data_IF_829284553436
#
_entry.id   IF_829284553436
#
_cell.length_a   1.000
_cell.length_b   1.000
_cell.length_c   1.000
_cell.angle_alpha   90.00
_cell.angle_beta   90.00
_cell.angle_gamma   90.00
#
_symmetry.space_group_name_H-M   'P 1'
#
loop_
_entity.id
_entity.type
_entity.pdbx_description
1 polymer ?
#
# COMPACT_ATOMS: atom_id res chain seq x y z
N UNK A 1 0.01 -27.13 14.71
CA UNK A 1 -0.60 -27.10 14.10
C UNK A 1 -0.64 -25.06 13.87
N UNK A 2 -0.29 -24.78 13.31
CA UNK A 2 -0.21 -22.81 12.64
C UNK A 2 -1.36 -22.35 12.04
N UNK A 3 -2.22 -21.66 13.14
CA UNK A 3 -2.99 -20.50 12.52
C UNK A 3 -2.73 -19.54 11.34
N UNK A 4 -3.75 -19.45 10.51
CA UNK A 4 -3.87 -18.52 9.70
C UNK A 4 -4.79 -17.51 9.25
N UNK A 5 -4.53 -16.79 8.34
CA UNK A 5 -6.19 -15.72 8.13
C UNK A 5 -5.64 -14.99 7.02
N UNK A 6 -6.59 -15.20 6.32
CA UNK A 6 -7.06 -14.09 5.26
C UNK A 6 -7.68 -13.30 5.49
N UNK A 7 -7.14 -11.91 4.97
CA UNK A 7 -7.46 -10.20 5.31
C UNK A 7 -7.74 -9.60 3.73
N UNK A 8 -8.60 -8.66 3.41
CA UNK A 8 -8.69 -7.91 2.68
C UNK A 8 -8.79 -6.44 3.39
N UNK A 9 -7.42 -5.92 2.66
CA UNK A 9 -6.70 -4.37 3.24
C UNK A 9 -6.96 -3.53 2.56
N UNK A 10 -7.33 -2.32 2.73
CA UNK A 10 -7.95 -1.10 2.64
C UNK A 10 -9.55 -1.09 2.17
N UNK A 11 -10.23 -2.15 2.51
CA UNK A 11 -11.97 -2.28 2.59
C UNK A 11 -12.33 -2.30 3.36
N UNK A 12 -14.12 -2.14 3.53
CA UNK A 12 -15.00 -2.55 4.30
C UNK A 12 -15.86 -3.95 4.17
N UNK A 13 -15.67 -4.28 2.14
CA UNK A 13 -16.47 -5.31 1.64
C UNK A 13 -15.50 -6.59 1.60
N UNK A 14 -15.84 -7.96 1.77
CA UNK A 14 -15.03 -8.77 1.19
C UNK A 14 -14.78 -8.88 -0.24
N UNK A 15 -13.75 -9.11 -0.77
CA UNK A 15 -13.11 -9.51 -1.94
C UNK A 15 -13.54 -8.27 -2.64
N UNK A 16 -13.00 -7.65 -2.07
CA UNK A 16 -12.50 -6.28 -2.50
C UNK A 16 -10.80 -5.68 -1.75
N UNK A 17 -10.05 -4.69 -2.16
CA UNK A 17 -9.62 -4.22 -1.36
C UNK A 17 -8.10 -5.33 -1.91
N UNK A 18 -6.69 -5.08 -1.22
CA UNK A 18 -5.57 -5.89 -1.35
C UNK A 18 -5.68 -7.21 -0.15
N UNK A 19 -5.42 -8.36 -0.99
CA UNK A 19 -5.88 -9.57 -0.20
C UNK A 19 -4.31 -9.98 0.63
N UNK A 20 -4.45 -10.18 1.93
CA UNK A 20 -3.01 -10.35 2.69
C UNK A 20 -3.19 -12.02 3.51
N UNK A 21 -2.45 -12.37 3.24
CA UNK A 21 -2.38 -13.80 4.16
C UNK A 21 -1.50 -13.42 5.86
N UNK A 22 -1.98 -13.59 6.62
CA UNK A 22 -1.57 -13.51 8.29
C UNK A 22 -1.38 -14.95 9.09
N UNK A 23 -0.08 -15.02 9.43
CA UNK A 23 0.12 -16.09 10.18
C UNK A 23 0.75 -15.99 11.33
N UNK A 24 -0.01 -16.53 12.61
CA UNK A 24 0.18 -16.23 13.64
C UNK A 24 0.40 -17.02 14.62
N UNK A 25 1.81 -16.75 15.31
CA UNK A 25 2.40 -17.32 16.19
C UNK A 25 3.52 -18.46 15.73
N UNK A 26 4.29 -17.60 15.02
CA UNK A 26 4.96 -17.81 13.96
C UNK A 26 6.64 -18.26 14.35
N UNK A 27 6.84 -18.33 15.83
CA UNK A 27 7.97 -18.31 16.42
C UNK A 27 9.00 -19.32 16.49
N UNK A 28 8.01 -20.46 15.75
CA UNK A 28 8.88 -21.52 15.36
C UNK A 28 9.52 -22.31 13.97
N UNK A 29 8.67 -21.19 13.14
CA UNK A 29 8.77 -21.14 12.09
C UNK A 29 10.14 -20.65 11.30
N UNK A 30 11.32 -21.72 10.76
CA UNK A 30 12.34 -21.24 10.10
C UNK A 30 11.93 -20.14 8.96
N UNK A 31 12.66 -19.59 8.41
CA UNK A 31 12.89 -18.55 7.28
C UNK A 31 12.35 -19.32 5.93
N UNK A 32 12.81 -20.72 5.48
CA UNK A 32 12.31 -21.34 4.51
C UNK A 32 11.54 -21.99 4.66
N UNK A 33 10.39 -22.33 5.51
CA UNK A 33 8.90 -22.92 5.77
C UNK A 33 8.00 -21.21 5.25
N UNK A 34 8.69 -20.27 6.15
CA UNK A 34 7.71 -18.96 5.82
C UNK A 34 8.10 -18.83 4.36
N UNK A 35 8.94 -18.77 3.52
CA UNK A 35 9.39 -18.61 2.43
C UNK A 35 8.20 -19.55 1.68
N UNK A 36 8.03 -20.39 1.89
CA UNK A 36 6.93 -21.87 1.37
C UNK A 36 5.55 -21.52 1.59
N UNK A 37 5.99 -21.35 2.78
CA UNK A 37 4.27 -21.22 3.27
C UNK A 37 3.77 -19.93 2.02
N UNK A 38 4.22 -19.24 2.04
CA UNK A 38 4.04 -17.68 1.36
C UNK A 38 3.76 -17.78 0.11
N UNK A 39 4.75 -19.07 -0.56
CA UNK A 39 4.49 -19.51 -1.90
C UNK A 39 3.61 -20.21 -2.23
N UNK A 40 2.90 -21.12 -1.11
CA UNK A 40 1.83 -21.80 -1.06
C UNK A 40 0.47 -21.00 -1.26
N UNK A 41 0.56 -20.20 -0.03
CA UNK A 41 -0.99 -18.79 -0.12
C UNK A 41 -1.35 -17.95 -1.57
N UNK A 42 0.24 -17.77 -2.21
CA UNK A 42 0.38 -17.11 -3.70
C UNK A 42 -0.41 -15.78 -3.25
N UNK A 43 -0.32 -14.94 -2.31
CA UNK A 43 -0.67 -13.67 -2.12
C UNK A 43 0.28 -12.69 -2.35
N UNK A 44 -0.07 -11.29 -2.91
CA UNK A 44 1.18 -10.68 -2.69
C UNK A 44 2.19 -10.70 -2.25
N UNK A 45 1.36 -11.03 -1.06
CA UNK A 45 2.37 -10.55 0.59
C UNK A 45 1.29 -11.85 1.49
N UNK A 46 2.86 -12.46 2.24
CA UNK A 46 2.15 -13.24 3.52
C UNK A 46 3.00 -12.72 4.47
N UNK A 47 2.42 -12.66 5.87
CA UNK A 47 2.78 -11.77 6.86
C UNK A 47 2.97 -12.62 8.23
N UNK A 48 4.21 -12.82 8.83
CA UNK A 48 4.10 -13.84 9.81
C UNK A 48 4.01 -12.72 10.92
N UNK A 49 3.35 -13.12 11.76
CA UNK A 49 3.75 -12.10 13.11
C UNK A 49 4.14 -13.16 14.14
N UNK A 50 5.28 -12.40 15.26
CA UNK A 50 5.77 -12.88 15.65
C UNK A 50 6.16 -12.53 17.40
N UNK A 51 6.40 -13.24 18.28
CA UNK A 51 7.21 -12.76 19.33
C UNK A 51 8.02 -11.46 19.16
N UNK A 52 8.31 -10.05 19.69
CA UNK A 52 9.54 -8.95 19.61
C UNK A 52 10.81 -9.74 19.84
N UNK A 53 11.78 -9.20 19.20
CA UNK A 53 13.27 -8.68 19.86
C UNK A 53 13.55 -8.18 20.18
N UNK A 54 13.31 -6.98 19.93
CA UNK A 54 13.22 -5.58 20.06
C UNK A 54 12.45 -5.02 21.63
N UNK A 55 13.28 -4.62 23.04
CA UNK A 55 12.25 -4.46 24.03
C UNK A 55 11.10 -3.69 23.97
N UNK A 56 11.40 -2.81 22.72
CA UNK A 56 10.86 -1.35 22.95
C UNK A 56 9.11 -1.64 21.68
N UNK A 57 9.04 -2.90 20.80
CA UNK A 57 8.52 -3.42 20.48
C UNK A 57 7.32 -4.49 21.23
N UNK A 58 5.85 -3.97 20.48
CA UNK A 58 4.66 -4.94 21.31
C UNK A 58 4.70 -6.31 20.16
N UNK A 59 4.98 -5.87 19.03
CA UNK A 59 5.02 -7.79 18.16
C UNK A 59 6.06 -7.41 16.61
N UNK A 60 6.74 -8.41 16.28
CA UNK A 60 7.36 -8.70 15.30
C UNK A 60 6.08 -8.77 14.04
N UNK A 61 7.23 -8.10 12.61
CA UNK A 61 6.63 -8.34 11.61
C UNK A 61 7.47 -8.91 11.04
N UNK A 62 7.31 -10.49 9.87
CA UNK A 62 8.15 -10.54 8.65
C UNK A 62 7.51 -10.85 7.59
N UNK A 63 7.33 -10.00 6.93
CA UNK A 63 6.51 -10.33 5.20
C UNK A 63 7.07 -11.17 4.05
N UNK A 64 6.51 -11.73 3.46
CA UNK A 64 7.42 -12.69 1.99
C UNK A 64 6.86 -12.12 0.92
N UNK A 65 6.86 -12.24 -0.29
CA UNK A 65 6.01 -12.54 -1.78
C UNK A 65 5.89 -13.83 -1.55
N UNK A 66 5.15 -13.96 -2.99
CA UNK A 66 4.91 -15.26 -3.33
C UNK A 66 6.07 -16.60 -4.04
N UNK A 67 6.95 -15.60 -4.39
CA UNK A 67 8.27 -16.34 -5.01
C UNK A 67 9.32 -16.11 -3.23
N UNK A 68 9.06 -15.82 -2.26
CA UNK A 68 9.64 -16.13 -1.59
C UNK A 68 10.96 -15.06 -1.04
N UNK A 69 10.70 -13.58 -1.59
CA UNK A 69 11.73 -12.70 -1.55
C UNK A 69 11.24 -12.06 0.50
N UNK A 70 12.03 -11.65 1.47
CA UNK A 70 11.20 -11.18 2.22
C UNK A 70 11.13 -9.61 2.04
N UNK A 71 10.03 -8.41 2.37
CA UNK A 71 9.82 -7.18 2.24
C UNK A 71 9.93 -6.71 3.59
N UNK A 72 10.55 -5.35 3.34
CA UNK A 72 10.94 -4.41 4.42
C UNK A 72 9.74 -3.42 4.70
N UNK A 73 8.97 -2.73 3.76
CA UNK A 73 8.11 -1.97 3.61
C UNK A 73 6.61 -1.90 4.59
N UNK A 74 6.37 -1.20 4.87
CA UNK A 74 5.35 -0.94 6.22
C UNK A 74 4.50 -0.34 4.91
N UNK A 75 3.28 -0.93 4.10
CA UNK A 75 2.23 -1.36 3.82
C UNK A 75 1.10 -2.26 3.91
N UNK A 76 0.28 -2.85 3.13
CA UNK A 76 -0.82 -3.30 3.15
C UNK A 76 -0.84 -4.35 3.94
N UNK A 77 0.47 -4.96 4.25
CA UNK A 77 1.38 -6.45 4.62
C UNK A 77 1.36 -5.52 6.52
N UNK A 78 1.48 -4.73 6.89
CA UNK A 78 1.66 -4.45 8.16
C UNK A 78 0.00 -4.06 8.42
N UNK A 79 -0.42 -2.96 7.57
CA UNK A 79 -1.91 -2.82 8.24
C UNK A 79 -2.55 -3.91 8.45
N UNK A 80 -2.45 -5.19 7.44
CA UNK A 80 -3.49 -6.02 7.48
C UNK A 80 -3.43 -7.06 8.80
N UNK A 81 -2.05 -6.86 9.18
CA UNK A 81 -1.14 -7.70 10.62
C UNK A 81 -1.81 -7.16 11.57
N UNK A 82 -1.46 -5.84 11.73
CA UNK A 82 -2.40 -4.99 12.84
C UNK A 82 -3.52 -4.87 13.07
N UNK A 83 -4.39 -5.17 11.80
CA UNK A 83 -6.17 -5.20 11.94
C UNK A 83 -6.77 -6.45 12.42
N UNK A 84 -5.67 -7.28 12.21
CA UNK A 84 -5.89 -8.66 12.76
C UNK A 84 -5.48 -8.48 13.95
N UNK A 85 -4.44 -8.13 14.84
CA UNK A 85 -3.97 -8.18 15.94
C UNK A 85 -5.32 -7.39 16.81
N UNK A 86 -5.67 -6.34 16.39
CA UNK A 86 -6.61 -5.65 16.94
C UNK A 86 -7.85 -6.14 17.22
N UNK A 87 -8.49 -6.57 16.19
CA UNK A 87 -9.43 -7.18 15.88
C UNK A 87 -9.87 -8.98 16.97
N UNK A 88 -8.76 -9.55 16.87
CA UNK A 88 -8.61 -10.74 17.27
C UNK A 88 -8.61 -10.73 19.26
N UNK A 89 -8.33 -9.64 19.77
CA UNK A 89 -8.61 -9.48 20.80
C UNK A 89 -6.82 -9.27 21.77
N UNK A 90 -6.05 -9.28 20.66
CA UNK A 90 -4.59 -9.13 21.47
C UNK A 90 -3.80 -8.31 21.27
N UNK A 91 -4.63 -6.97 21.29
CA UNK A 91 -4.60 -5.55 21.53
C UNK A 91 -5.48 -5.18 22.75
N UNK A 92 -4.84 -4.79 23.59
CA UNK A 92 -5.57 -3.71 24.54
C UNK A 92 -5.68 -2.60 24.05
N UNK A 93 -7.27 -2.44 23.98
CA UNK A 93 -7.40 -1.00 22.91
C UNK A 93 -8.28 -0.34 24.11
N UNK A 94 -7.97 0.57 25.69
CA UNK A 94 -8.55 1.54 26.62
C UNK A 94 -8.88 3.01 26.32
N UNK A 95 -7.96 3.03 25.19
CA UNK A 95 -8.30 4.47 24.25
C UNK A 95 -8.83 4.71 22.93
N UNK A 96 -9.74 5.61 22.61
CA UNK A 96 -10.09 5.83 20.74
C UNK A 96 -9.06 5.46 20.18
N UNK A 97 -7.39 6.00 20.85
CA UNK A 97 -6.62 6.05 19.62
C UNK A 97 -5.51 5.32 20.58
N UNK A 98 -4.58 4.53 20.47
CA UNK A 98 -3.37 3.21 20.80
C UNK A 98 -2.35 3.79 19.73
N UNK A 99 -1.09 3.89 20.19
CA UNK A 99 -0.09 3.72 19.73
C UNK A 99 0.48 2.55 19.72
N UNK A 100 0.90 1.44 19.03
CA UNK A 100 1.91 0.28 19.29
C UNK A 100 3.24 0.82 18.78
N UNK A 101 3.98 -0.63 19.08
CA UNK A 101 5.27 -0.25 18.35
C UNK A 101 5.45 -1.75 17.22
N UNK A 102 5.89 -1.39 16.22
CA UNK A 102 6.37 -2.95 15.35
C UNK A 102 7.63 -2.92 14.94
N UNK A 103 7.90 -4.29 15.32
CA UNK A 103 9.44 -4.72 15.02
C UNK A 103 9.69 -5.09 13.50
N UNK A 104 10.03 -4.50 12.55
CA UNK A 104 10.55 -4.81 10.89
C UNK A 104 11.50 -4.24 10.61
N UNK A 105 12.92 -5.31 10.38
CA UNK A 105 14.47 -5.35 9.99
C UNK A 105 15.02 -4.80 10.74
N UNK A 106 14.68 -5.33 12.06
CA UNK A 106 15.47 -4.83 13.67
C UNK A 106 15.01 -3.12 14.15
N UNK A 107 14.02 -2.73 13.24
CA UNK A 107 13.84 -1.35 13.45
C UNK A 107 12.44 -1.31 13.99
N UNK A 108 11.85 -0.60 15.52
CA UNK A 108 11.01 -0.36 15.92
C UNK A 108 9.84 1.44 15.73
N UNK A 109 8.90 0.70 14.61
CA UNK A 109 8.33 1.67 13.94
C UNK A 109 6.65 1.50 14.61
N UNK A 110 6.77 2.73 14.56
CA UNK A 110 4.71 3.33 15.61
C UNK A 110 3.86 2.68 14.28
N UNK A 111 2.99 2.35 14.81
CA UNK A 111 1.59 1.93 14.53
C UNK A 111 0.49 2.69 15.67
N UNK A 112 -0.24 3.10 15.11
CA UNK A 112 -1.78 3.73 15.58
C UNK A 112 -2.71 2.85 15.04
N UNK A 113 -3.59 2.17 15.91
CA UNK A 113 -4.68 1.84 16.29
C UNK A 113 -6.07 3.16 16.50
N UNK A 114 -6.65 3.11 16.12
CA UNK A 114 -8.23 3.77 16.42
C UNK A 114 -9.64 2.85 16.53
N UNK A 115 -9.99 3.35 17.45
CA UNK A 115 -10.98 2.56 17.32
C UNK A 115 -12.17 3.39 18.27
N UNK A 116 -13.69 3.39 17.81
CA UNK A 116 -14.63 3.48 18.46
C UNK A 116 -15.87 2.84 19.26
N UNK A 117 -16.08 2.87 19.83
CA UNK A 117 -17.30 2.27 20.80
C UNK A 117 -16.51 0.52 21.10
N UNK A 118 -15.10 0.76 21.46
CA UNK A 118 -14.89 -0.74 20.98
C UNK A 118 -14.65 -1.92 20.15
N UNK A 119 -14.72 -0.90 18.77
CA UNK A 119 -14.49 -1.70 17.32
C UNK A 119 -13.05 -0.86 16.84
N UNK A 120 -12.38 -1.67 15.91
CA UNK A 120 -11.40 -1.07 15.45
C UNK A 120 -11.81 -0.15 14.10
N UNK A 121 -11.76 1.12 13.53
CA UNK A 121 -12.27 1.83 12.82
C UNK A 121 -11.10 1.93 11.49
N UNK A 122 -9.46 1.81 12.07
CA UNK A 122 -8.73 2.29 11.05
C UNK A 122 -7.29 1.86 12.29
N UNK A 123 -6.28 1.31 11.07
CA UNK A 123 -5.06 0.97 11.33
C UNK A 123 -3.99 2.24 10.29
N UNK A 124 -3.54 3.16 11.15
CA UNK A 124 -2.27 3.94 10.81
C UNK A 124 -0.77 3.81 10.60
N UNK A 125 0.09 4.38 9.81
CA UNK A 125 1.58 4.29 9.73
C UNK A 125 2.28 5.57 9.24
N UNK A 126 3.10 6.06 9.61
CA UNK A 126 3.71 7.40 9.40
C UNK A 126 4.48 6.81 8.34
N UNK A 127 4.71 7.53 7.48
CA UNK A 127 5.62 7.23 6.63
C UNK A 127 6.62 8.33 6.81
N UNK A 128 7.94 8.48 5.92
CA UNK A 128 8.85 9.07 5.41
C UNK A 128 8.60 10.59 5.01
N UNK A 129 9.28 11.61 5.43
CA UNK A 129 8.74 12.77 4.71
C UNK A 129 8.70 13.01 3.02
N UNK A 130 7.99 13.57 2.56
CA UNK A 130 7.51 13.47 0.95
C UNK A 130 9.07 14.03 0.60
N UNK A 131 9.51 13.33 -0.51
CA UNK A 131 10.78 14.17 -1.19
C UNK A 131 10.05 13.84 -2.86
N UNK A 132 10.17 14.99 -3.42
CA UNK A 132 9.94 15.45 -4.24
C UNK A 132 11.39 15.14 -5.26
N UNK A 133 10.93 14.27 -6.55
CA UNK A 133 12.62 13.90 -7.67
C UNK A 133 12.13 14.82 -8.66
N UNK A 134 12.38 13.66 -9.61
CA UNK A 134 12.64 14.08 -10.95
C UNK A 134 11.15 14.05 -11.55
N UNK A 135 11.42 15.11 -12.25
CA UNK A 135 9.69 15.49 -13.01
C UNK A 135 10.11 15.11 -14.35
N UNK A 136 9.18 14.41 -15.35
CA UNK A 136 9.63 13.75 -17.04
C UNK A 136 9.46 14.73 -17.29
N UNK A 137 10.64 15.56 -18.14
CA UNK A 137 10.25 15.91 -19.45
C UNK A 137 9.41 16.21 -20.92
N UNK A 138 9.81 15.13 -21.09
CA UNK A 138 9.17 13.99 -22.60
C UNK A 138 8.51 13.11 -22.23
N UNK A 139 7.28 13.45 -22.29
CA UNK A 139 5.90 12.27 -22.03
C UNK A 139 6.11 11.12 -23.05
N UNK A 140 6.20 11.54 -23.90
CA UNK A 140 6.14 10.38 -25.32
C UNK A 140 6.79 9.14 -25.01
N UNK A 141 8.34 8.73 -24.38
CA UNK A 141 8.53 7.50 -24.36
C UNK A 141 8.08 6.75 -23.14
N UNK A 142 7.43 8.15 -22.15
CA UNK A 142 6.13 7.02 -20.60
C UNK A 142 5.11 6.73 -21.44
N UNK A 143 4.38 7.44 -22.18
CA UNK A 143 3.14 7.19 -22.78
C UNK A 143 3.33 5.66 -23.45
N UNK A 144 4.43 5.74 -24.93
CA UNK A 144 4.24 4.32 -25.34
C UNK A 144 4.48 2.95 -24.37
N UNK A 145 5.60 3.29 -23.22
CA UNK A 145 5.12 2.07 -22.24
C UNK A 145 4.34 1.85 -21.15
N UNK A 146 3.26 2.39 -21.89
CA UNK A 146 1.57 2.59 -20.55
C UNK A 146 0.65 2.23 -21.93
N UNK A 147 1.07 2.12 -22.95
CA UNK A 147 0.27 2.18 -24.18
C UNK A 147 -0.73 3.07 -24.38
N UNK A 148 -0.63 3.97 -23.92
CA UNK A 148 -1.09 5.65 -23.80
C UNK A 148 -0.75 6.36 -25.29
N UNK A 149 -1.43 7.72 -25.30
CA UNK A 149 -0.73 8.69 -26.42
C UNK A 149 -0.36 9.97 -25.55
N UNK A 150 0.60 10.96 -25.90
CA UNK A 150 0.87 11.54 -25.30
C UNK A 150 0.13 12.62 -24.57
N UNK A 151 -1.41 12.92 -25.73
CA UNK A 151 -2.59 13.94 -25.28
C UNK A 151 -3.20 13.41 -23.97
N UNK A 152 -2.72 11.96 -23.34
CA UNK A 152 -3.63 11.47 -22.26
C UNK A 152 -2.83 11.77 -21.25
N UNK A 153 -1.83 11.83 -21.50
CA UNK A 153 -0.88 11.90 -19.97
C UNK A 153 -0.69 13.67 -20.01
N UNK A 154 -1.03 14.51 -21.22
CA UNK A 154 -0.97 16.18 -20.62
C UNK A 154 -2.04 16.52 -19.67
N UNK A 155 -2.41 16.92 -18.36
CA UNK A 155 -3.27 16.93 -17.53
C UNK A 155 -2.83 18.30 -17.05
N UNK A 156 -3.91 19.87 -17.51
CA UNK A 156 -3.30 21.01 -17.18
C UNK A 156 -1.64 21.21 -17.18
N UNK A 157 -1.24 21.83 -15.69
CA UNK A 157 -0.31 21.91 -15.57
C UNK A 157 0.75 20.76 -14.62
N UNK A 158 -0.06 19.92 -14.38
CA UNK A 158 0.66 18.66 -13.37
C UNK A 158 1.52 17.82 -14.69
N UNK A 159 2.85 17.50 -14.50
CA UNK A 159 3.67 16.84 -14.91
C UNK A 159 4.04 15.21 -14.11
N UNK A 160 4.61 14.08 -14.21
CA UNK A 160 4.63 13.11 -14.46
C UNK A 160 6.48 13.17 -13.28
N UNK A 161 6.14 12.81 -11.93
CA UNK A 161 7.32 13.38 -11.14
C UNK A 161 7.27 12.03 -10.27
N UNK A 162 8.68 11.95 -9.80
CA UNK A 162 8.94 11.12 -8.88
C UNK A 162 8.97 11.47 -7.65
N UNK A 163 7.80 10.74 -7.01
CA UNK A 163 7.86 10.93 -5.25
C UNK A 163 7.88 10.29 -4.19
N UNK A 164 8.65 10.44 -3.72
CA UNK A 164 8.74 9.04 -2.11
C UNK A 164 8.26 9.48 -0.92
N UNK A 165 7.33 8.99 -0.38
CA UNK A 165 7.67 8.57 1.21
C UNK A 165 8.25 7.27 2.25
N UNK A 166 9.34 7.00 0.77
CA UNK A 166 9.93 6.09 2.10
C UNK A 166 10.16 4.87 0.42
N UNK A 167 9.83 5.06 0.11
CA UNK A 167 9.87 4.75 -1.20
C UNK A 167 9.58 5.21 -2.44
N UNK A 168 10.36 5.53 -3.78
CA UNK A 168 10.65 6.39 -4.37
C UNK A 168 9.33 5.59 -5.50
N UNK A 169 8.31 6.80 -5.96
CA UNK A 169 7.44 5.89 -7.45
C UNK A 169 6.96 7.15 -8.34
N UNK A 170 6.67 6.95 -9.53
CA UNK A 170 6.89 7.60 -10.17
C UNK A 170 5.04 8.15 -10.56
N UNK A 171 4.30 9.60 -10.15
CA UNK A 171 3.43 9.44 -9.98
C UNK A 171 3.08 9.61 -11.59
N UNK A 172 2.05 9.74 -12.22
CA UNK A 172 1.67 10.10 -13.45
C UNK A 172 0.04 10.29 -14.09
N UNK A 173 0.08 12.01 -13.67
CA UNK A 173 -1.26 12.52 -14.30
C UNK A 173 -1.61 11.53 -15.32
N UNK A 174 -3.56 11.01 -15.85
CA UNK A 174 -3.58 11.03 -16.64
C UNK A 174 -4.77 11.76 -17.22
N UNK A 175 -5.77 11.85 -18.44
CA UNK A 175 -6.36 13.11 -18.38
C UNK A 175 -7.75 12.46 -17.66
N UNK A 176 -8.68 11.53 -17.53
CA UNK A 176 -9.87 11.06 -17.21
C UNK A 176 -9.88 9.44 -16.88
N UNK A 177 -10.94 8.77 -16.26
CA UNK A 177 -10.96 8.00 -16.15
C UNK A 177 -10.62 6.65 -17.10
N UNK A 178 -11.23 7.15 -18.54
CA UNK A 178 -11.34 6.42 -19.60
C UNK A 178 -9.78 6.13 -20.31
N UNK A 179 -9.07 6.91 -19.85
CA UNK A 179 -7.53 7.05 -20.01
C UNK A 179 -6.25 6.20 -19.08
N UNK A 180 -7.49 6.21 -17.55
CA UNK A 180 -6.65 5.24 -16.47
C UNK A 180 -6.84 3.82 -17.13
N UNK A 181 -8.14 3.36 -17.48
CA UNK A 181 -8.57 2.29 -17.81
C UNK A 181 -7.95 1.82 -18.99
N UNK A 182 -7.82 2.95 -19.75
CA UNK A 182 -7.16 1.71 -21.36
C UNK A 182 -5.59 1.98 -21.24
N UNK A 183 -5.01 2.25 -19.73
CA UNK A 183 -3.77 1.90 -19.93
C UNK A 183 -3.20 0.31 -19.59
N UNK A 184 -2.27 -0.19 -20.62
CA UNK A 184 -1.59 -1.12 -20.83
C UNK A 184 -0.36 -1.37 -20.66
N UNK A 185 0.67 -1.32 -19.45
CA UNK A 185 1.50 -1.22 -19.61
C UNK A 185 2.44 -2.37 -19.79
N UNK A 186 3.85 -2.29 -20.70
CA UNK A 186 4.61 -3.17 -21.09
C UNK A 186 5.61 -3.32 -19.89
N UNK A 187 6.04 -4.74 -19.16
CA UNK A 187 6.53 -4.63 -18.07
C UNK A 187 7.55 -4.49 -18.31
N UNK A 188 8.56 -4.92 -19.14
CA UNK A 188 9.61 -4.99 -19.34
C UNK A 188 10.32 -3.28 -19.73
N UNK A 189 9.63 -2.42 -20.79
CA UNK A 189 9.80 -1.43 -21.16
C UNK A 189 9.57 -0.36 -20.02
N UNK A 190 8.37 -0.34 -19.36
CA UNK A 190 7.97 0.17 -17.75
C UNK A 190 9.30 0.06 -16.69
N UNK A 191 9.84 -1.61 -16.91
CA UNK A 191 10.75 -1.29 -15.67
C UNK A 191 11.92 -1.04 -16.02
N UNK A 192 12.22 -0.87 -17.36
CA UNK A 192 13.72 0.10 -17.82
C UNK A 192 13.42 1.41 -17.78
N UNK A 193 12.62 1.85 -18.26
CA UNK A 193 12.37 3.42 -17.68
C UNK A 193 11.90 3.52 -16.22
N UNK A 194 11.21 2.75 -15.61
CA UNK A 194 11.42 3.42 -13.85
C UNK A 194 13.03 3.21 -12.89
N UNK A 195 13.65 1.92 -13.95
CA UNK A 195 15.18 2.27 -13.62
C UNK A 195 16.19 3.40 -14.22
N UNK A 196 15.89 3.68 -14.98
CA UNK A 196 16.11 4.63 -15.98
C UNK A 196 15.83 6.39 -14.91
N UNK A 197 14.98 6.41 -13.83
CA UNK A 197 14.17 7.71 -13.53
C UNK A 197 14.39 7.42 -11.83
N UNK A 198 14.96 6.24 -11.51
CA UNK A 198 14.90 5.84 -9.68
C UNK A 198 13.70 5.86 -9.29
N UNK A 199 12.74 5.21 -10.05
CA UNK A 199 11.37 4.78 -9.41
C UNK A 199 11.73 3.49 -9.12
N UNK A 200 10.78 2.87 -8.37
CA UNK A 200 10.31 1.50 -8.20
C UNK A 200 9.48 0.76 -9.00
N UNK A 201 7.88 1.72 -8.62
CA UNK A 201 6.70 1.72 -9.57
C UNK A 201 6.10 2.78 -10.29
N UNK A 202 5.00 2.38 -10.92
CA UNK A 202 4.33 3.68 -11.33
C UNK A 202 2.83 3.55 -11.04
N UNK A 203 2.84 4.45 -10.79
CA UNK A 203 1.28 5.29 -10.44
C UNK A 203 0.52 5.88 -10.98
N UNK A 204 -0.20 5.81 -11.48
CA UNK A 204 -0.96 6.24 -12.40
C UNK A 204 -2.02 7.17 -11.73
N UNK A 205 -2.74 8.36 -12.20
CA UNK A 205 -3.46 8.73 -11.59
C UNK A 205 -4.74 9.73 -12.52
N UNK A 206 -6.39 9.50 -11.99
CA UNK A 206 -6.58 10.58 -12.79
C UNK A 206 -8.17 11.75 -11.58
N UNK A 207 -8.12 12.78 -11.63
CA UNK A 207 -8.79 13.85 -10.83
C UNK A 207 -10.60 13.27 -11.36
N UNK A 208 -10.67 12.18 -11.65
CA UNK A 208 -12.09 11.83 -12.04
C UNK A 208 -12.38 10.68 -11.31
N UNK A 209 -13.09 10.30 -10.27
CA UNK A 209 -13.15 9.39 -9.17
C UNK A 209 -14.44 9.11 -9.54
N UNK A 210 -14.82 7.52 -9.08
CA UNK A 210 -15.86 6.90 -9.24
C UNK A 210 -16.92 7.29 -7.78
N UNK A 211 -15.97 7.71 -6.57
CA UNK A 211 -16.48 8.35 -5.40
C UNK A 211 -16.27 10.00 -5.23
N UNK A 212 -17.32 10.99 -5.11
CA UNK A 212 -17.19 11.92 -5.18
C UNK A 212 -16.31 12.60 -3.50
N UNK A 213 -15.90 12.28 -2.73
CA UNK A 213 -15.58 11.86 -1.75
C UNK A 213 -13.99 11.90 -1.76
N UNK A 214 -13.16 11.22 -3.33
CA UNK A 214 -12.22 11.05 -3.29
C UNK A 214 -11.35 11.42 -4.32
N UNK A 215 -10.70 12.49 -3.94
CA UNK A 215 -10.16 13.66 -4.91
C UNK A 215 -9.24 12.72 -6.45
N UNK A 216 -8.69 11.87 -6.00
CA UNK A 216 -8.04 10.63 -7.16
C UNK A 216 -8.43 9.20 -7.23
N UNK A 217 -8.37 8.87 -8.67
CA UNK A 217 -8.25 7.58 -8.46
C UNK A 217 -7.00 7.06 -9.28
N UNK A 218 -6.48 5.85 -8.88
CA UNK A 218 -5.59 5.15 -9.20
C UNK A 218 -4.86 4.23 -9.71
N UNK A 219 -4.21 3.38 -10.50
CA UNK A 219 -3.58 1.97 -10.59
C UNK A 219 -2.17 2.01 -10.37
N UNK A 220 -1.53 0.99 -9.75
CA UNK A 220 0.03 0.64 -9.39
C UNK A 220 0.29 -0.41 -10.82
N UNK A 221 1.57 -0.13 -11.13
CA UNK A 221 2.17 -1.26 -11.56
C UNK A 221 3.29 -1.31 -11.18
N UNK A 222 4.23 -2.14 -11.01
CA UNK A 222 5.02 -2.69 -10.01
C UNK A 222 6.34 -3.61 -10.84
N UNK A 223 6.82 -3.76 -11.79
CA UNK A 223 7.37 -4.73 -12.75
C UNK A 223 8.92 -4.64 -12.19
N UNK A 224 9.57 -4.19 -11.27
CA UNK A 224 10.53 -4.35 -10.96
C UNK A 224 10.73 -4.96 -9.64
N UNK A 225 9.20 -5.26 -9.27
CA UNK A 225 9.44 -5.91 -7.83
C UNK A 225 8.64 -7.65 -8.44
N UNK A 226 8.35 -7.36 -9.67
CA UNK A 226 7.54 -8.81 -10.07
C UNK A 226 6.01 -8.50 -9.68
N UNK A 227 5.31 -7.04 -9.56
CA UNK A 227 3.84 -7.12 -9.68
C UNK A 227 3.40 -6.47 -10.90
N UNK A 228 2.55 -7.18 -11.60
CA UNK A 228 1.37 -6.87 -12.94
C UNK A 228 0.85 -5.28 -12.42
N UNK A 229 -0.13 -5.59 -11.31
CA UNK A 229 -0.62 -4.22 -11.25
C UNK A 229 -1.03 -4.75 -9.47
N UNK A 230 -1.58 -3.72 -8.81
CA UNK A 230 -1.63 -4.05 -7.57
C UNK A 230 -2.81 -3.50 -7.22
N UNK A 231 -3.68 -3.99 -6.43
CA UNK A 231 -5.31 -3.55 -6.11
C UNK A 231 -5.30 -2.40 -4.78
N UNK A 232 -4.37 -2.66 -3.95
CA UNK A 232 -4.04 -1.21 -3.20
C UNK A 232 -3.00 -0.92 -2.69
N UNK A 233 -1.62 0.17 -2.89
CA UNK A 233 -0.63 0.03 -3.03
C UNK A 233 -0.34 2.10 -1.69
N UNK A 234 -0.20 1.26 -0.26
CA UNK A 234 -0.13 2.24 0.26
C UNK A 234 1.20 2.89 0.19
N UNK A 235 2.41 2.89 -0.25
CA UNK A 235 3.39 3.22 -0.32
C UNK A 235 3.21 4.10 -1.11
N UNK A 236 2.40 4.33 -2.53
CA UNK A 236 2.28 5.22 -3.06
C UNK A 236 1.26 5.79 -3.49
N UNK A 237 0.41 5.19 -2.47
CA UNK A 237 -0.91 6.91 -1.89
C UNK A 237 -0.54 8.00 -1.71
N UNK A 238 0.68 7.63 -0.23
CA UNK A 238 1.13 8.81 0.51
C UNK A 238 1.98 9.58 -0.44
N UNK A 239 2.87 9.81 -1.35
CA UNK A 239 3.21 10.10 -2.28
C UNK A 239 2.57 10.90 -3.22
N UNK A 240 1.29 10.24 -3.46
CA UNK A 240 0.35 10.90 -4.57
C UNK A 240 -0.43 12.31 -3.31
N UNK A 241 -0.83 11.63 -2.35
CA UNK A 241 -1.39 12.47 -1.71
C UNK A 241 -0.90 13.93 -1.14
N UNK A 242 0.52 13.79 -1.01
CA UNK A 242 1.75 14.62 -0.66
C UNK A 242 1.67 15.35 -1.87
N UNK A 243 1.99 15.21 -3.46
CA UNK A 243 1.45 15.53 -4.51
C UNK A 243 0.32 16.66 -4.82
N UNK A 244 -0.44 15.66 -4.64
CA UNK A 244 -1.95 16.69 -4.32
C UNK A 244 -1.86 17.76 -3.75
N UNK A 245 -1.66 17.46 -2.56
CA UNK A 245 -1.48 18.66 -1.63
C UNK A 245 -0.12 20.22 -2.68
N UNK A 246 0.51 19.52 -2.39
CA UNK A 246 1.70 20.77 -3.40
C UNK A 246 0.86 21.29 -4.45
N UNK A 247 0.13 21.00 -5.19
CA UNK A 247 -0.40 21.37 -6.32
C UNK A 247 -1.77 21.92 -6.03
N UNK A 248 -2.33 22.05 -5.19
CA UNK A 248 -3.57 23.18 -4.25
C UNK A 248 -4.53 21.80 -4.52
N UNK A 249 -4.70 20.91 -5.08
CA UNK A 249 -5.74 19.85 -5.41
C UNK A 249 -6.27 18.94 -4.32
N UNK A 250 -5.38 19.00 -3.32
CA UNK A 250 -6.26 18.20 -1.95
C UNK A 250 -5.34 19.58 -1.01
N UNK A 251 -6.50 19.30 0.22
CA UNK A 251 -6.13 20.17 1.52
C UNK A 251 -5.50 19.29 2.84
N UNK A 252 -4.33 19.86 3.65
CA UNK A 252 -3.46 19.43 4.75
C UNK A 252 -4.86 19.02 5.77
N UNK A 253 -6.01 19.99 5.92
CA UNK A 253 -7.29 19.87 6.60
C UNK A 253 -8.06 18.76 7.24
N UNK A 254 -8.53 18.05 5.51
CA UNK A 254 -8.58 16.83 5.51
C UNK A 254 -7.64 15.68 4.97
N UNK A 255 -8.61 14.33 5.49
CA UNK A 255 -7.98 13.30 4.70
C UNK A 255 -7.87 13.02 3.50
N UNK A 256 -6.58 12.69 2.64
CA UNK A 256 -7.20 12.53 1.10
C UNK A 256 -7.15 11.00 0.89
N UNK A 257 -8.42 10.64 0.45
CA UNK A 257 -9.23 9.26 0.24
C UNK A 257 -8.72 9.32 -1.58
N UNK A 258 -7.76 8.39 -1.49
CA UNK A 258 -7.39 7.35 -3.11
C UNK A 258 -7.85 6.29 -3.40
N UNK A 259 -8.35 6.24 -4.12
CA UNK A 259 -9.27 4.89 -4.76
C UNK A 259 -8.52 4.16 -5.60
N UNK A 260 -8.56 2.62 -5.87
CA UNK A 260 -7.34 1.81 -6.73
C UNK A 260 -7.70 0.49 -6.68
N UNK A 261 -7.45 0.07 -7.48
CA UNK A 261 -8.08 -1.16 -7.56
C UNK A 261 -9.36 -1.77 -8.35
N UNK A 262 -10.19 -0.71 -8.67
CA UNK A 262 -11.79 -1.11 -9.53
C UNK A 262 -11.38 -1.69 -10.82
N UNK A 263 -10.21 -1.48 -11.04
CA UNK A 263 -9.74 -1.98 -12.83
C UNK A 263 -9.68 -3.38 -12.37
N UNK A 264 -9.64 -4.23 -11.28
CA UNK A 264 -8.93 -5.59 -11.23
C UNK A 264 -10.29 -6.29 -10.35
N UNK A 265 -11.24 -5.63 -10.54
CA UNK A 265 -12.48 -6.05 -9.38
C UNK A 265 -12.03 -5.95 -7.86
N UNK A 266 -11.17 -5.30 -7.24
CA UNK A 266 -10.92 -4.98 -6.24
C UNK A 266 -10.42 -3.37 -5.32
N UNK A 267 -11.69 -2.85 -5.88
CA UNK A 267 -12.10 -1.40 -5.19
C UNK A 267 -11.44 -1.49 -3.90
N UNK A 268 -10.53 -0.48 -3.36
CA UNK A 268 -10.03 -0.05 -2.39
C UNK A 268 -9.99 1.64 -1.70
N UNK A 269 -10.12 1.66 -0.62
CA UNK A 269 -9.90 3.29 -0.61
C UNK A 269 -8.99 3.51 0.84
N UNK A 270 -8.25 4.30 0.30
CA UNK A 270 -6.91 4.39 1.27
C UNK A 270 -6.88 5.84 1.63
N UNK A 271 -6.80 5.94 3.11
CA UNK A 271 -6.96 7.45 3.40
C UNK A 271 -5.25 7.62 3.76
N UNK A 272 -5.08 9.18 3.38
CA UNK A 272 -3.87 9.54 3.70
C UNK A 272 -4.22 10.66 4.62
N UNK A 273 -3.33 11.25 5.15
CA UNK A 273 -3.26 12.63 6.42
C UNK A 273 -1.83 13.06 6.02
N UNK A 274 -2.29 14.63 5.35
CA UNK A 274 -0.54 15.11 5.35
C UNK A 274 -0.49 16.17 5.96
N UNK A 275 0.23 16.19 7.08
CA UNK A 275 0.19 17.25 7.77
C UNK A 275 1.50 17.60 8.27
N UNK A 276 1.90 19.41 8.23
CA UNK A 276 2.83 19.42 8.55
C UNK A 276 4.29 18.96 7.84
N UNK A 277 4.06 18.61 6.66
CA UNK A 277 5.47 17.88 5.91
C UNK A 277 5.26 16.45 6.27
N UNK A 278 4.84 15.83 7.15
CA UNK A 278 4.44 14.27 7.61
C UNK A 278 3.47 13.52 7.02
N UNK A 279 3.45 12.35 6.50
CA UNK A 279 2.31 11.59 5.66
C UNK A 279 2.00 10.38 6.47
N UNK A 280 0.65 10.15 7.02
CA UNK A 280 0.39 9.11 7.43
C UNK A 280 -0.64 8.54 6.51
N UNK A 281 -0.58 6.85 6.20
CA UNK A 281 -1.54 6.00 5.63
C UNK A 281 -2.19 5.20 6.30
N UNK A 282 -3.56 5.53 6.29
CA UNK A 282 -4.05 4.83 7.27
C UNK A 282 -5.42 4.05 6.41
N UNK A 283 -6.57 2.78 7.19
CA UNK A 283 -7.08 2.35 6.47
C UNK A 283 -7.99 1.26 6.87
N UNK A 284 -9.00 0.00 6.65
CA UNK A 284 -9.23 -0.76 7.12
C UNK A 284 -9.41 -1.66 6.56
N UNK A 285 -10.02 -3.05 7.24
CA UNK A 285 -9.36 -4.21 6.76
C UNK A 285 -10.86 -5.22 6.82
N UNK A 286 -10.79 -6.18 6.30
CA UNK A 286 -11.91 -7.09 6.61
C UNK A 286 -10.86 -8.89 6.24
N UNK A 287 -11.72 -9.34 7.80
CA UNK A 287 -10.98 -10.97 8.06
C UNK A 287 -12.11 -11.94 6.93
N UNK A 288 -11.62 -12.53 6.39
CA UNK A 288 -12.55 -13.30 5.46
C UNK A 288 -12.54 -14.87 5.60
N UNK A 289 -10.89 -15.34 6.05
CA UNK A 289 -10.88 -16.93 6.28
C UNK A 289 -10.06 -16.90 7.08
N UNK A 290 -10.41 -17.99 8.62
CA UNK A 290 -9.61 -18.27 9.50
C UNK A 290 -9.43 -20.00 9.58
N UNK A 291 -7.84 -20.27 9.72
CA UNK A 291 -7.61 -21.76 8.86
C UNK A 291 -6.24 -22.34 10.46
N UNK A 292 -6.17 -23.51 9.91
CA UNK A 292 -4.67 -23.86 10.41
C UNK A 292 -4.03 -24.68 9.25
N UNK A 293 -2.71 -24.30 8.97
CA UNK A 293 -1.55 -24.80 8.69
C UNK A 293 -1.16 -26.38 9.12
N UNK A 294 -1.12 -27.41 8.90
CA UNK A 294 -0.73 -28.60 8.88
C UNK A 294 0.42 -28.66 8.64
N UNK A 295 1.56 -28.56 9.50
CA UNK A 295 3.38 -28.56 9.50
C UNK A 295 3.60 -29.69 9.86
#
# INVERSE_FOLDING_TARGET
MTPFYLVDVFTTEPFTGNPLAVVSDADQLSTELMQRIAGEFNQTETTFVLAPTLAEADWRLRSFTAVGTEVFGVGHNALGAWWWLATSGRLTLDAPTRTFTQEIDGRALPVEVRSERGRVVAVGMAQADPVFGAVVGEVSPLASTLGLGDAELTVGRLQAQVVSTGVPHLLVPVRDLGALDRARPKSEPLAAYLRSIGAQGCYLFCLDPLDPDAPAQARFFGPNVGIVEDPATGSAAGPLAAYLVAHDLASERRPVIVEQGSAMGRPSRIEVRVSGGGVRVSGTAVLLVEGRLRL
#
